data_IF_302472412884
#
_entry.id   IF_302472412884
#
_cell.length_a   1.000
_cell.length_b   1.000
_cell.length_c   1.000
_cell.angle_alpha   90.00
_cell.angle_beta   90.00
_cell.angle_gamma   90.00
#
_symmetry.space_group_name_H-M   'P 1'
#
loop_
_entity.id
_entity.type
_entity.pdbx_description
1 polymer ?
#
# COMPACT_ATOMS: atom_id res chain seq x y z
N UNK A 1 -0.43 -26.98 -6.62
CA UNK A 1 -0.02 -26.43 -8.00
C UNK A 1 1.55 -25.40 -7.31
N UNK A 2 2.45 -26.03 -8.47
CA UNK A 2 3.90 -25.72 -8.49
C UNK A 2 3.13 -23.91 -8.92
N UNK A 3 3.88 -23.00 -9.02
CA UNK A 3 3.67 -21.75 -9.94
C UNK A 3 5.11 -21.22 -9.98
N UNK A 4 5.41 -20.47 -11.17
CA UNK A 4 6.87 -20.14 -11.24
C UNK A 4 7.64 -19.43 -10.47
N UNK A 5 6.64 -18.59 -9.23
CA UNK A 5 6.98 -17.45 -8.09
C UNK A 5 7.71 -18.69 -7.41
N UNK A 6 7.21 -20.01 -6.84
CA UNK A 6 7.47 -20.37 -5.58
C UNK A 6 8.77 -21.94 -5.49
N UNK A 7 8.92 -21.85 -7.08
CA UNK A 7 9.77 -23.65 -7.25
C UNK A 7 11.14 -23.13 -8.63
N UNK A 8 10.98 -21.81 -9.17
CA UNK A 8 11.91 -21.92 -10.17
C UNK A 8 12.61 -20.39 -10.34
N UNK A 9 14.19 -20.36 -11.04
CA UNK A 9 14.36 -18.64 -11.30
C UNK A 9 13.02 -18.40 -12.20
N UNK A 10 13.17 -17.52 -11.96
CA UNK A 10 12.45 -16.43 -13.21
C UNK A 10 12.98 -16.24 -14.63
N UNK A 11 12.60 -16.30 -15.51
CA UNK A 11 12.97 -16.01 -17.36
C UNK A 11 14.08 -14.74 -16.65
N UNK A 12 15.14 -14.16 -17.30
CA UNK A 12 15.58 -13.13 -17.30
C UNK A 12 15.18 -12.01 -17.97
N UNK A 13 14.90 -10.75 -17.37
CA UNK A 13 14.53 -9.84 -16.91
C UNK A 13 13.20 -9.79 -17.15
N UNK A 14 12.51 -10.90 -16.74
CA UNK A 14 11.20 -11.26 -16.08
C UNK A 14 10.35 -9.90 -15.45
N UNK A 15 10.83 -8.67 -14.44
CA UNK A 15 10.63 -7.84 -13.93
C UNK A 15 10.29 -6.48 -15.06
N UNK A 16 11.33 -6.92 -15.97
CA UNK A 16 10.79 -5.59 -17.15
C UNK A 16 9.99 -5.34 -17.29
N UNK A 17 8.78 -6.09 -17.67
CA UNK A 17 7.59 -6.25 -18.10
C UNK A 17 6.20 -6.01 -16.98
N UNK A 18 5.31 -4.67 -17.13
CA UNK A 18 5.04 -4.42 -16.25
C UNK A 18 3.56 -6.00 -15.92
N UNK A 19 3.28 -6.26 -17.15
CA UNK A 19 2.22 -7.47 -16.98
C UNK A 19 3.07 -8.67 -16.11
N UNK A 20 4.07 -8.94 -16.31
CA UNK A 20 4.60 -9.83 -15.25
C UNK A 20 4.95 -9.20 -13.32
N UNK A 21 4.83 -7.95 -13.14
CA UNK A 21 4.84 -7.47 -12.22
C UNK A 21 3.22 -7.36 -11.61
N UNK A 22 2.35 -7.61 -12.64
CA UNK A 22 0.96 -7.63 -12.07
C UNK A 22 0.55 -8.54 -11.82
N UNK A 23 1.33 -9.53 -12.60
CA UNK A 23 1.01 -11.27 -12.82
C UNK A 23 1.16 -12.03 -11.35
N UNK A 24 2.82 -10.84 -10.70
CA UNK A 24 2.92 -11.51 -9.50
C UNK A 24 2.16 -10.58 -8.00
N UNK A 25 1.39 -9.78 -8.66
CA UNK A 25 0.82 -9.29 -7.76
C UNK A 25 -0.90 -9.35 -7.28
N UNK A 26 -1.09 -10.38 -8.52
CA UNK A 26 -2.41 -10.85 -8.84
C UNK A 26 -2.12 -12.11 -7.98
N UNK A 27 -1.16 -12.94 -7.81
CA UNK A 27 -0.62 -14.13 -7.75
C UNK A 27 -0.67 -14.18 -5.93
N UNK A 28 -0.18 -13.19 -5.33
CA UNK A 28 0.37 -13.01 -4.40
C UNK A 28 -0.97 -12.39 -3.76
N UNK A 29 -2.05 -11.95 -4.21
CA UNK A 29 -3.15 -11.26 -3.83
C UNK A 29 -4.11 -12.70 -3.54
N UNK A 30 -3.78 -13.75 -4.35
CA UNK A 30 -4.98 -15.21 -4.51
C UNK A 30 -4.00 -15.50 -3.33
N UNK A 31 -3.14 -15.66 -2.93
CA UNK A 31 -1.94 -16.51 -2.05
C UNK A 31 -2.55 -16.32 -0.93
N UNK A 32 -3.11 -14.77 -0.11
CA UNK A 32 -3.14 -14.05 0.73
C UNK A 32 -4.36 -14.03 1.31
N UNK A 33 -5.02 -14.13 0.19
CA UNK A 33 -6.97 -13.99 -0.07
C UNK A 33 -6.51 -12.66 0.49
N UNK A 34 -6.44 -11.09 0.06
CA UNK A 34 -6.04 -10.34 -0.54
C UNK A 34 -7.29 -10.12 -1.26
N UNK A 35 -8.35 -9.69 -0.76
CA UNK A 35 -9.97 -9.07 -1.26
C UNK A 35 -9.71 -7.51 -2.00
N UNK A 36 -9.40 -6.78 -1.19
CA UNK A 36 -9.71 -5.59 -0.54
C UNK A 36 -8.39 -4.61 -0.99
N UNK A 37 -8.03 -3.23 -1.00
CA UNK A 37 -7.21 -2.13 -1.10
C UNK A 37 -6.83 -1.91 0.12
N UNK A 38 -7.82 -2.34 1.34
CA UNK A 38 -6.68 -1.73 2.68
C UNK A 38 -6.44 -2.94 2.80
N UNK A 39 -6.60 -4.61 2.62
CA UNK A 39 -5.91 -5.99 2.98
C UNK A 39 -4.63 -5.51 2.57
N UNK A 40 -4.07 -5.11 2.11
CA UNK A 40 -2.52 -4.62 1.45
C UNK A 40 -1.94 -3.92 2.55
N UNK A 41 -2.59 -3.48 3.83
CA UNK A 41 -1.84 -2.89 4.89
C UNK A 41 -1.03 -3.25 5.47
N UNK A 42 -1.64 -4.88 5.90
CA UNK A 42 -1.01 -5.76 6.37
C UNK A 42 0.25 -6.63 5.34
N UNK A 43 0.42 -5.86 4.63
CA UNK A 43 1.67 -6.47 3.75
C UNK A 43 3.34 -6.12 4.21
N UNK A 44 4.03 -6.79 4.20
CA UNK A 44 5.27 -6.08 4.67
C UNK A 44 5.92 -6.18 3.38
N UNK A 45 6.98 -5.82 2.81
CA UNK A 45 7.94 -6.01 2.44
C UNK A 45 8.97 -7.11 1.87
N UNK A 46 8.91 -7.31 3.46
CA UNK A 46 9.85 -8.85 3.71
C UNK A 46 8.88 -10.02 3.50
N UNK A 47 7.80 -9.73 3.58
CA UNK A 47 6.20 -10.96 2.94
C UNK A 47 6.15 -11.10 1.39
N UNK A 48 6.70 -10.11 0.48
CA UNK A 48 6.42 -10.03 -0.36
C UNK A 48 7.99 -10.30 -1.13
N UNK A 49 9.38 -10.49 -0.51
CA UNK A 49 10.40 -10.64 -0.80
C UNK A 49 10.80 -11.99 -0.58
N UNK A 50 10.43 -12.57 0.36
CA UNK A 50 10.40 -14.15 0.80
C UNK A 50 9.43 -14.81 -0.13
N UNK A 51 8.55 -14.37 -1.01
CA UNK A 51 7.54 -15.24 -1.91
C UNK A 51 7.76 -14.51 -3.78
N UNK A 52 8.99 -14.13 -3.38
CA UNK A 52 9.91 -13.95 -4.68
C UNK A 52 9.68 -12.88 -5.48
N UNK A 53 9.15 -11.79 -5.00
CA UNK A 53 8.51 -10.86 -5.22
C UNK A 53 9.74 -9.73 -4.92
N UNK A 54 11.24 -9.76 -5.25
CA UNK A 54 12.31 -8.97 -4.45
C UNK A 54 12.42 -8.34 -5.82
N UNK A 55 11.95 -8.42 -7.21
CA UNK A 55 12.36 -8.23 -8.59
C UNK A 55 11.36 -6.77 -8.51
N UNK A 56 10.49 -7.31 -7.70
CA UNK A 56 9.15 -5.54 -7.88
C UNK A 56 9.75 -4.60 -7.42
N UNK A 57 10.97 -4.87 -6.35
CA UNK A 57 11.52 -3.26 -5.66
C UNK A 57 12.19 -2.31 -6.19
N UNK A 58 13.21 -3.38 -7.35
CA UNK A 58 13.62 -2.62 -8.26
C UNK A 58 13.12 -1.85 -9.37
N UNK A 59 11.90 -1.29 -9.34
CA UNK A 59 11.28 -0.48 -10.02
C UNK A 59 10.51 0.09 -9.43
N UNK A 60 9.93 0.12 -8.09
CA UNK A 60 9.00 0.64 -7.04
C UNK A 60 9.86 0.48 -5.84
N UNK A 61 10.00 1.49 -4.76
CA UNK A 61 10.88 2.05 -3.82
C UNK A 61 9.71 1.21 -2.75
N UNK A 62 8.26 1.44 -2.81
CA UNK A 62 7.46 0.61 -1.78
C UNK A 62 6.47 -0.38 -2.38
N UNK A 63 5.96 -1.08 -1.80
CA UNK A 63 4.76 -2.00 -2.21
C UNK A 63 3.13 -1.12 -3.05
N UNK A 64 3.35 0.37 -1.62
CA UNK A 64 2.33 1.27 -2.20
C UNK A 64 2.17 1.75 -3.67
N UNK A 65 3.80 1.88 -3.58
CA UNK A 65 4.30 2.79 -5.38
C UNK A 65 3.72 1.93 -6.30
N UNK A 66 4.46 0.49 -6.00
CA UNK A 66 4.04 -0.20 -7.09
C UNK A 66 2.39 -0.65 -7.44
N UNK A 67 1.41 -0.86 -6.27
CA UNK A 67 -0.33 -0.99 -6.30
C UNK A 67 -0.72 0.67 -7.06
N UNK A 68 0.07 1.50 -6.30
CA UNK A 68 -0.62 2.74 -7.85
C UNK A 68 0.11 2.41 -8.71
N UNK A 69 0.83 2.75 -9.14
CA UNK A 69 1.25 2.35 -10.42
C UNK A 69 0.45 1.18 -11.44
N UNK A 70 0.68 0.21 -10.86
CA UNK A 70 0.11 -0.98 -11.27
C UNK A 70 -1.38 -0.86 -10.90
N UNK A 71 -2.29 -0.71 -10.35
CA UNK A 71 -3.43 -0.53 -10.65
C UNK A 71 -4.33 0.42 -9.93
N UNK A 72 -3.78 1.97 -11.55
CA UNK A 72 -3.96 3.28 -11.56
C UNK A 72 -5.54 3.14 -11.41
N UNK A 73 -6.71 2.22 -11.73
CA UNK A 73 -8.15 2.09 -11.37
C UNK A 73 -8.64 2.13 -10.05
N UNK A 74 -7.80 1.40 -9.67
CA UNK A 74 -8.24 1.27 -7.64
C UNK A 74 -8.15 2.59 -6.53
N UNK A 75 -8.63 2.92 -6.21
CA UNK A 75 -8.81 4.35 -5.26
C UNK A 75 -8.15 4.14 -4.04
N UNK A 76 -6.29 4.30 -3.88
CA UNK A 76 -5.48 3.91 -2.81
C UNK A 76 -5.26 5.01 -2.20
N UNK A 77 -5.32 4.48 -0.82
CA UNK A 77 -4.91 5.08 0.45
C UNK A 77 -4.28 5.18 1.35
N UNK A 78 -3.47 6.27 0.94
CA UNK A 78 -2.12 5.61 2.02
C UNK A 78 -2.16 5.55 3.49
N UNK A 79 -3.27 5.90 3.86
CA UNK A 79 -3.71 5.97 5.11
C UNK A 79 -4.28 4.74 5.78
N UNK A 80 -4.68 4.11 4.84
CA UNK A 80 -5.75 2.98 5.05
C UNK A 80 -5.29 1.40 4.43
N UNK A 81 -4.31 1.50 3.40
CA UNK A 81 -3.51 0.19 2.44
C UNK A 81 -2.27 0.60 2.57
N UNK A 82 -1.56 1.35 3.92
CA UNK A 82 -0.41 0.85 4.21
C UNK A 82 -0.18 1.04 6.09
N UNK A 83 0.83 -0.09 6.31
CA UNK A 83 0.89 -0.17 7.78
C UNK A 83 1.33 1.42 8.61
N UNK A 84 2.66 1.75 7.32
CA UNK A 84 3.17 3.13 7.74
C UNK A 84 3.56 3.60 6.84
N UNK A 85 3.32 5.27 6.56
CA UNK A 85 3.93 5.75 5.75
C UNK A 85 5.64 5.92 6.21
N UNK A 86 6.16 6.43 5.05
CA UNK A 86 7.63 6.76 5.20
C UNK A 86 8.32 7.77 6.00
N UNK A 87 9.56 8.08 6.29
CA UNK A 87 10.01 8.86 7.44
C UNK A 87 10.64 9.66 6.84
N UNK A 88 10.31 10.18 5.93
CA UNK A 88 10.26 11.69 5.46
C UNK A 88 8.51 12.15 5.22
N UNK A 89 7.43 11.31 5.24
CA UNK A 89 6.16 11.53 4.37
C UNK A 89 5.36 12.48 5.09
N UNK A 90 5.93 12.66 6.85
CA UNK A 90 5.35 13.76 7.64
C UNK A 90 5.94 15.33 7.64
N UNK A 91 7.43 15.14 7.00
CA UNK A 91 8.10 16.12 6.35
C UNK A 91 7.62 17.56 5.49
N UNK A 92 6.79 16.50 5.06
CA UNK A 92 5.72 17.32 3.67
C UNK A 92 4.56 17.70 4.42
N UNK A 93 3.74 19.12 4.86
CA UNK A 93 3.21 20.38 5.46
C UNK A 93 2.11 19.82 4.25
N UNK A 94 2.10 19.11 3.01
CA UNK A 94 0.93 19.14 2.04
C UNK A 94 0.54 17.56 2.66
N UNK A 95 1.27 16.72 2.76
CA UNK A 95 0.76 15.33 3.70
C UNK A 95 0.36 15.55 5.23
N UNK A 96 -0.06 16.74 5.93
CA UNK A 96 -0.51 16.56 7.33
C UNK A 96 -2.29 17.25 6.71
N UNK A 97 -1.85 18.35 5.66
CA UNK A 97 -3.39 18.30 5.16
C UNK A 97 -4.24 17.57 4.71
N UNK A 98 -3.38 16.38 3.75
CA UNK A 98 -3.85 15.21 3.28
C UNK A 98 -4.56 14.13 4.38
N UNK A 99 -4.13 14.17 5.41
CA UNK A 99 -4.16 12.88 6.50
C UNK A 99 -5.26 13.55 7.08
N UNK A 100 -5.38 15.41 7.55
CA UNK A 100 -6.42 15.86 8.22
C UNK A 100 -7.99 15.77 7.19
N UNK A 101 -7.77 15.88 5.82
CA UNK A 101 -8.47 16.45 4.99
C UNK A 101 -9.64 14.69 4.75
N UNK A 102 -8.96 13.60 4.86
CA UNK A 102 -9.19 12.08 4.64
C UNK A 102 -9.91 11.77 6.04
N UNK A 103 -9.05 12.32 7.25
CA UNK A 103 -9.48 11.88 8.50
C UNK A 103 -11.31 12.69 8.78
N UNK A 104 -11.18 13.62 8.12
CA UNK A 104 -12.49 14.52 8.15
C UNK A 104 -13.90 13.83 7.88
N UNK A 105 -12.94 13.26 6.17
CA UNK A 105 -14.39 12.60 5.81
C UNK A 105 -14.67 11.33 5.91
N UNK A 106 -13.92 10.62 6.65
CA UNK A 106 -13.81 9.02 7.28
C UNK A 106 -14.61 9.26 8.59
N UNK A 107 -14.43 10.68 9.89
CA UNK A 107 -15.18 10.88 10.85
C UNK A 107 -16.31 11.52 10.67
N UNK A 108 -17.10 11.77 9.27
CA UNK A 108 -18.12 12.69 9.07
C UNK A 108 -18.26 13.83 9.49
N UNK A 109 -16.99 14.74 9.69
CA UNK A 109 -16.65 16.09 10.38
C UNK A 109 -16.90 17.26 9.31
N UNK A 110 -18.44 17.55 9.66
CA UNK A 110 -18.31 18.55 8.81
C UNK A 110 -17.58 20.38 8.87
N UNK A 111 -16.96 20.19 9.78
CA UNK A 111 -16.31 21.50 9.41
C UNK A 111 -14.60 21.06 10.05
N UNK A 112 -13.43 21.95 9.90
CA UNK A 112 -12.54 21.52 10.69
C UNK A 112 -12.35 22.18 12.31
N UNK A 113 -13.26 22.79 12.82
CA UNK A 113 -12.99 22.79 14.25
C UNK A 113 -13.53 21.75 14.91
N UNK A 114 -14.41 20.71 14.05
CA UNK A 114 -14.54 19.52 15.09
C UNK A 114 -13.52 18.80 15.73
N UNK A 115 -12.61 18.64 14.93
CA UNK A 115 -11.35 18.15 15.35
C UNK A 115 -11.02 18.25 16.93
N UNK A 116 -11.50 19.68 17.11
CA UNK A 116 -11.15 20.02 18.82
C UNK A 116 -11.51 19.04 19.83
N UNK A 117 -12.80 17.88 19.00
CA UNK A 117 -13.39 17.18 20.10
C UNK A 117 -12.98 15.86 19.53
N UNK A 118 -11.89 15.65 18.84
CA UNK A 118 -11.00 14.18 18.35
C UNK A 118 -10.32 13.92 19.55
N UNK A 119 -10.32 12.55 20.11
CA UNK A 119 -9.36 12.64 20.74
C UNK A 119 -8.32 12.18 19.98
N UNK A 120 -6.71 12.35 20.19
CA UNK A 120 -5.60 12.02 19.68
C UNK A 120 -5.38 10.96 19.69
N UNK A 121 -6.33 9.58 20.32
CA UNK A 121 -5.94 8.45 19.98
C UNK A 121 -6.56 7.67 19.14
N UNK A 122 -7.78 8.68 18.43
CA UNK A 122 -8.62 8.67 17.20
C UNK A 122 -7.44 9.05 16.06
N UNK A 123 -6.88 10.14 16.28
CA UNK A 123 -6.03 10.58 15.09
C UNK A 123 -4.90 9.26 15.05
N UNK A 124 -3.98 8.61 16.41
CA UNK A 124 -2.97 7.71 16.35
C UNK A 124 -3.83 6.50 15.03
N UNK A 125 -4.84 6.16 15.56
CA UNK A 125 -5.51 5.07 15.10
C UNK A 125 -5.37 5.05 13.58
N UNK A 126 -5.48 6.09 13.10
CA UNK A 126 -5.61 6.66 11.73
C UNK A 126 -4.19 6.59 11.11
N UNK A 127 -3.50 6.60 11.62
CA UNK A 127 -1.91 6.77 11.22
C UNK A 127 -1.47 8.01 11.29
N UNK A 128 -1.53 8.85 12.29
CA UNK A 128 -1.08 10.25 12.67
C UNK A 128 -0.49 10.10 13.95
#
# INVERSE_FOLDING_TARGET
>A
SSNIFSKGSLPKNFWRKTENQVLFLDFFADMFDIQHPYDWKHVTRELVETHGGSGLFDYYPTLFAALEALYPTVSWDIFTSRSRVTRNFWKDRTNHRKFFDNLKMQLGLTSVQEFRHVPAETIKQNGG
#
